data_IF_583330674509
#
_entry.id   IF_583330674509
#
_cell.length_a   1.000
_cell.length_b   1.000
_cell.length_c   1.000
_cell.angle_alpha   90.00
_cell.angle_beta   90.00
_cell.angle_gamma   90.00
#
_symmetry.space_group_name_H-M   'P 1'
#
loop_
_entity.id
_entity.type
_entity.pdbx_description
1 polymer ?
#
# COMPACT_ATOMS: atom_id res chain seq x y z
N UNK A 1 10.25 -15.91 -20.10
CA UNK A 1 10.73 -15.52 -18.74
C UNK A 1 9.07 -15.16 -18.33
N UNK A 2 8.39 -15.68 -16.98
CA UNK A 2 7.41 -15.26 -16.74
C UNK A 2 7.25 -13.65 -16.79
N UNK A 3 6.47 -13.12 -16.69
CA UNK A 3 5.31 -11.55 -16.53
C UNK A 3 5.54 -11.62 -14.85
N UNK A 4 6.56 -10.62 -14.81
CA UNK A 4 6.84 -10.15 -13.21
C UNK A 4 5.20 -9.73 -12.91
N UNK A 5 4.92 -9.99 -11.55
CA UNK A 5 3.70 -9.63 -10.70
C UNK A 5 3.73 -7.67 -10.59
N UNK A 6 2.60 -7.24 -10.80
CA UNK A 6 2.36 -5.77 -10.95
C UNK A 6 1.85 -5.32 -9.42
N UNK A 7 2.48 -4.52 -8.69
CA UNK A 7 2.10 -4.10 -7.20
C UNK A 7 1.88 -2.58 -7.26
N UNK A 8 0.42 -2.26 -6.53
CA UNK A 8 0.13 -0.94 -6.08
C UNK A 8 0.89 -0.70 -4.89
N UNK A 9 1.43 0.38 -5.03
CA UNK A 9 1.90 0.87 -3.32
C UNK A 9 0.73 2.07 -2.74
N UNK A 10 0.36 1.63 -1.71
CA UNK A 10 -0.78 2.69 -1.24
C UNK A 10 0.06 3.29 0.12
N UNK A 11 -0.05 4.73 -0.17
CA UNK A 11 0.90 4.94 1.38
C UNK A 11 0.23 6.12 1.91
N UNK A 12 0.20 6.04 3.06
CA UNK A 12 0.12 7.42 3.72
C UNK A 12 1.13 8.75 3.87
N UNK A 13 2.51 8.36 4.11
CA UNK A 13 3.64 9.05 4.07
C UNK A 13 4.85 8.70 3.28
N UNK A 14 5.83 9.53 2.82
CA UNK A 14 6.78 8.65 2.41
C UNK A 14 7.97 9.75 2.57
N UNK A 15 9.01 9.58 3.58
CA UNK A 15 10.20 10.25 4.26
C UNK A 15 11.04 9.51 4.84
N UNK A 16 12.60 9.63 4.80
CA UNK A 16 13.48 8.94 5.18
C UNK A 16 12.87 8.34 6.40
N UNK A 17 13.16 7.19 6.58
CA UNK A 17 13.18 5.90 7.78
C UNK A 17 11.70 5.54 8.12
N UNK A 18 10.77 6.32 7.08
CA UNK A 18 9.23 6.22 7.23
C UNK A 18 9.01 4.21 6.68
N UNK A 19 7.72 4.00 7.36
CA UNK A 19 7.33 2.75 7.11
C UNK A 19 7.24 2.71 5.47
N UNK A 20 6.89 3.74 4.59
CA UNK A 20 7.21 3.54 3.23
C UNK A 20 8.56 3.30 2.74
N UNK A 21 9.48 3.96 3.37
CA UNK A 21 10.58 4.01 3.07
C UNK A 21 11.06 2.21 3.28
N UNK A 22 11.13 1.87 4.42
CA UNK A 22 11.66 0.34 4.70
C UNK A 22 11.00 -0.46 3.88
N UNK A 23 9.87 -0.08 3.31
CA UNK A 23 9.65 -1.44 2.79
C UNK A 23 9.50 -0.99 1.21
N UNK A 24 8.63 -0.18 1.01
CA UNK A 24 8.49 0.13 -0.70
C UNK A 24 9.81 0.52 -1.35
N UNK A 25 11.11 1.27 -0.69
CA UNK A 25 12.33 1.22 -1.53
C UNK A 25 12.47 -0.30 -1.69
N UNK A 26 12.64 -1.17 -0.87
CA UNK A 26 12.98 -2.61 -0.97
C UNK A 26 12.10 -3.11 -2.38
N UNK A 27 10.98 -3.08 -2.57
CA UNK A 27 10.60 -3.17 -3.40
C UNK A 27 10.65 -2.81 -4.96
N UNK A 28 10.84 -1.73 -4.81
CA UNK A 28 11.52 -0.62 -6.16
C UNK A 28 12.77 -1.19 -6.44
N UNK A 29 13.97 -0.92 -5.22
CA UNK A 29 15.62 -0.59 -5.81
C UNK A 29 16.31 -2.22 -5.16
N UNK A 30 15.89 -2.84 -4.17
CA UNK A 30 15.93 -4.63 -3.77
C UNK A 30 16.39 -4.35 -2.49
N UNK A 31 16.46 -5.44 -1.98
CA UNK A 31 16.67 -5.93 -0.26
C UNK A 31 18.15 -6.27 -0.35
N UNK A 32 18.92 -5.77 0.45
CA UNK A 32 20.26 -5.36 1.19
C UNK A 32 20.63 -6.53 2.18
N UNK A 33 21.56 -7.41 1.93
CA UNK A 33 21.91 -8.86 2.18
C UNK A 33 23.15 -8.56 2.65
N UNK A 34 23.65 -9.21 3.69
CA UNK A 34 24.69 -9.67 3.81
C UNK A 34 25.60 -10.32 2.59
N UNK A 35 25.23 -10.94 1.31
CA UNK A 35 25.63 -11.60 0.06
C UNK A 35 25.48 -10.14 -0.88
N UNK A 36 25.28 -9.25 -0.05
CA UNK A 36 24.70 -8.20 -1.07
C UNK A 36 23.09 -7.66 -1.43
N UNK A 37 23.06 -7.64 -2.65
CA UNK A 37 21.86 -6.23 -3.11
C UNK A 37 20.88 -7.83 -3.70
N UNK A 38 19.81 -8.40 -3.17
CA UNK A 38 18.73 -9.15 -4.06
C UNK A 38 17.75 -8.20 -4.55
N UNK A 39 17.63 -8.53 -5.87
CA UNK A 39 16.73 -7.81 -7.02
C UNK A 39 15.14 -7.96 -6.37
N UNK A 40 14.11 -7.37 -6.53
CA UNK A 40 13.23 -7.93 -6.33
C UNK A 40 12.26 -8.45 -6.85
N UNK A 41 11.17 -9.43 -6.77
CA UNK A 41 10.80 -10.89 -7.63
C UNK A 41 9.16 -9.54 -8.48
N UNK A 42 8.87 -8.61 -8.37
CA UNK A 42 7.61 -8.14 -7.91
C UNK A 42 7.88 -6.72 -8.90
N UNK A 43 6.81 -6.05 -9.73
CA UNK A 43 7.36 -4.84 -9.97
C UNK A 43 6.16 -3.82 -9.15
N UNK A 44 6.67 -2.40 -8.95
CA UNK A 44 5.77 -1.43 -8.11
C UNK A 44 5.52 -0.88 -9.58
N UNK A 45 4.12 -0.54 -10.16
CA UNK A 45 3.85 0.09 -11.01
C UNK A 45 2.69 1.26 -10.73
N UNK A 46 2.24 1.30 -9.71
CA UNK A 46 1.64 2.93 -9.09
C UNK A 46 1.77 2.95 -8.23
N UNK A 47 1.96 3.85 -7.65
CA UNK A 47 1.99 4.79 -6.43
C UNK A 47 0.57 5.49 -6.08
N UNK A 48 -0.17 5.45 -4.78
CA UNK A 48 -0.74 6.72 -3.96
C UNK A 48 0.08 7.36 -2.83
N UNK A 49 -0.55 8.33 -2.70
CA UNK A 49 0.28 9.07 -1.43
C UNK A 49 -0.74 9.79 -0.87
N UNK A 50 -0.95 9.66 0.38
CA UNK A 50 -2.25 10.63 0.84
C UNK A 50 -1.49 11.79 1.16
N UNK A 51 -0.85 11.88 1.74
CA UNK A 51 0.52 13.20 2.38
C UNK A 51 1.59 13.53 1.57
N UNK A 52 2.11 14.32 1.60
CA UNK A 52 3.33 14.31 0.99
C UNK A 52 4.62 15.12 2.15
N UNK A 53 5.08 14.70 2.79
CA UNK A 53 5.94 15.01 3.83
C UNK A 53 6.68 16.04 2.94
N UNK A 54 7.67 17.32 4.29
CA UNK A 54 8.42 18.26 3.36
C UNK A 54 10.03 17.37 3.08
N UNK A 55 10.15 16.56 4.21
CA UNK A 55 10.89 15.66 3.71
C UNK A 55 10.93 14.51 2.65
N UNK A 56 9.81 14.74 1.44
CA UNK A 56 9.88 13.47 0.66
C UNK A 56 10.94 12.84 0.17
N UNK A 57 10.85 11.72 0.00
CA UNK A 57 11.57 10.81 -1.04
C UNK A 57 10.61 9.95 -1.91
N UNK A 58 9.52 10.21 -1.97
CA UNK A 58 8.35 8.91 -2.66
C UNK A 58 8.30 9.67 -3.71
N UNK A 59 8.34 10.80 -4.27
CA UNK A 59 7.47 11.24 -5.89
C UNK A 59 9.33 11.40 -6.38
N UNK A 60 10.05 11.73 -5.99
CA UNK A 60 11.32 11.37 -6.69
C UNK A 60 12.05 9.82 -7.00
N UNK A 61 11.74 9.39 -5.72
CA UNK A 61 11.88 7.69 -6.14
C UNK A 61 11.12 7.07 -7.17
N UNK A 62 9.95 7.65 -6.82
CA UNK A 62 8.66 7.34 -8.40
C UNK A 62 9.29 8.01 -9.56
N UNK A 63 9.53 9.01 -10.03
CA UNK A 63 10.80 9.61 -10.80
C UNK A 63 11.37 8.82 -11.15
N UNK A 64 12.36 8.56 -10.55
CA UNK A 64 13.69 7.80 -10.92
C UNK A 64 13.38 6.74 -11.25
N UNK A 65 12.21 5.94 -11.35
CA UNK A 65 11.67 4.77 -11.58
C UNK A 65 10.74 4.70 -12.87
N UNK A 66 9.99 5.72 -13.41
CA UNK A 66 9.61 5.52 -14.02
C UNK A 66 7.29 4.66 -13.52
N UNK A 67 7.80 5.16 -12.31
CA UNK A 67 6.19 4.90 -11.34
C UNK A 67 5.03 6.10 -11.26
N UNK A 68 4.17 5.86 -11.63
CA UNK A 68 2.84 6.84 -11.86
C UNK A 68 2.09 7.22 -10.05
N UNK A 69 2.40 8.34 -9.68
CA UNK A 69 1.76 8.12 -8.66
C UNK A 69 0.50 9.09 -8.66
N UNK A 70 -0.59 8.37 -8.76
CA UNK A 70 -1.65 8.55 -9.10
C UNK A 70 -2.95 9.19 -7.49
N UNK A 71 -3.82 9.88 -7.70
CA UNK A 71 -4.78 11.27 -6.89
C UNK A 71 -5.75 10.37 -5.81
N UNK A 72 -6.05 9.29 -6.71
CA UNK A 72 -6.29 7.96 -5.48
C UNK A 72 -6.39 6.64 -5.69
N UNK A 73 -6.56 5.62 -4.88
CA UNK A 73 -6.46 4.77 -4.49
C UNK A 73 -6.86 3.72 -5.63
N UNK A 74 -8.62 3.90 -5.83
CA UNK A 74 -8.71 2.95 -7.20
C UNK A 74 -7.53 3.57 -8.92
N UNK A 75 -7.36 4.65 -9.07
CA UNK A 75 -6.79 5.26 -9.67
C UNK A 75 -5.09 4.05 -9.77
N UNK A 76 -4.52 4.56 -8.67
CA UNK A 76 -3.22 3.60 -8.35
C UNK A 76 -3.49 1.94 -9.08
N UNK A 77 -4.92 1.59 -8.47
CA UNK A 77 -5.21 -0.04 -8.37
C UNK A 77 -5.31 -0.25 -9.88
N UNK A 78 -5.90 0.77 -10.52
CA UNK A 78 -6.49 0.63 -12.05
C UNK A 78 -5.38 1.10 -13.03
N UNK A 79 -4.73 1.78 -12.70
CA UNK A 79 -3.22 1.89 -13.62
C UNK A 79 -3.90 3.34 -14.41
N UNK A 80 -5.54 4.09 -13.97
CA UNK A 80 -5.81 5.14 -14.73
C UNK A 80 -6.76 4.67 -15.50
N UNK A 81 -7.10 3.47 -15.89
CA UNK A 81 -8.14 2.66 -16.17
C UNK A 81 -9.36 2.74 -15.49
N UNK A 82 -10.16 1.03 -15.78
CA UNK A 82 -11.40 1.55 -15.71
C UNK A 82 -11.55 -0.45 -14.45
N UNK A 83 -10.29 -0.95 -15.22
CA UNK A 83 -9.86 -2.44 -14.34
C UNK A 83 -8.89 -2.63 -13.72
N UNK A 84 -9.06 -3.42 -12.62
CA UNK A 84 -8.40 -3.98 -12.18
C UNK A 84 -7.10 -4.17 -12.08
N UNK A 85 -5.58 -3.71 -12.22
CA UNK A 85 -4.46 -3.66 -13.60
C UNK A 85 -3.27 -4.42 -12.57
N UNK A 86 -3.53 -4.47 -11.49
CA UNK A 86 -2.72 -4.75 -10.24
C UNK A 86 -2.86 -6.59 -10.20
N UNK A 87 -1.52 -7.22 -9.72
CA UNK A 87 -1.52 -8.42 -9.14
C UNK A 87 -1.85 -8.88 -7.38
N UNK A 88 -1.38 -7.57 -7.28
CA UNK A 88 -1.18 -7.36 -5.70
C UNK A 88 -0.74 -5.88 -4.46
N UNK A 89 -1.19 -5.62 -3.48
CA UNK A 89 -1.22 -4.41 -3.19
C UNK A 89 -0.53 -4.09 -1.96
N UNK A 90 0.72 -3.00 -1.63
CA UNK A 90 1.24 -3.04 -0.38
C UNK A 90 0.39 -1.90 0.45
N UNK A 91 -0.31 -2.10 1.75
CA UNK A 91 -1.02 -0.88 2.03
C UNK A 91 -0.12 -0.46 2.90
N UNK A 92 0.64 0.70 3.30
CA UNK A 92 1.41 1.25 4.13
C UNK A 92 0.56 2.81 4.98
N UNK A 93 -0.13 2.66 5.23
CA UNK A 93 -0.77 3.29 6.52
C UNK A 93 -0.43 3.68 7.51
N UNK A 94 1.23 3.67 7.94
CA UNK A 94 1.51 4.39 9.16
C UNK A 94 2.38 5.52 8.76
N UNK A 95 2.52 6.36 9.88
CA UNK A 95 2.67 7.53 9.62
C UNK A 95 2.10 8.69 9.15
N UNK A 96 2.20 9.87 8.73
CA UNK A 96 1.82 11.08 8.38
C UNK A 96 1.16 11.75 9.35
N UNK A 97 0.28 13.12 9.19
CA UNK A 97 -0.55 13.64 10.14
C UNK A 97 -1.95 13.12 9.88
N UNK A 98 -2.37 12.92 11.01
CA UNK A 98 -3.66 12.12 11.03
C UNK A 98 -4.40 12.82 12.93
N UNK A 99 -5.43 12.96 12.91
CA UNK A 99 -6.38 12.98 14.49
C UNK A 99 -5.77 11.68 15.38
N UNK A 100 -6.21 12.47 17.06
CA UNK A 100 -5.93 11.37 18.17
C UNK A 100 -7.12 10.99 18.50
N UNK A 101 -7.69 9.64 19.09
CA UNK A 101 -8.31 9.90 20.13
C UNK A 101 -8.50 10.12 21.12
N UNK A 102 -9.62 9.79 22.32
CA UNK A 102 -9.69 10.14 23.62
C UNK A 102 -8.43 8.85 24.22
N UNK A 103 -7.97 7.86 23.80
CA UNK A 103 -7.28 7.20 24.37
C UNK A 103 -5.63 7.87 23.89
N UNK A 104 -5.34 8.76 23.34
CA UNK A 104 -4.19 9.21 22.53
C UNK A 104 -3.39 8.00 21.69
N UNK A 105 -4.28 7.37 20.38
CA UNK A 105 -4.11 6.73 19.66
C UNK A 105 -4.21 7.97 18.15
N UNK A 106 -3.17 7.28 17.57
CA UNK A 106 -3.23 8.15 16.23
C UNK A 106 -4.27 7.44 15.30
N UNK A 107 -5.05 8.27 14.47
CA UNK A 107 -5.95 7.21 13.81
C UNK A 107 -5.64 7.30 12.52
N UNK A 108 -4.68 6.05 12.09
CA UNK A 108 -4.12 6.00 11.01
C UNK A 108 -5.27 5.40 10.26
N UNK A 109 -4.92 5.43 8.98
CA UNK A 109 -5.70 5.33 7.24
C UNK A 109 -6.34 4.07 7.09
N UNK A 110 -5.60 2.77 8.19
CA UNK A 110 -5.57 1.54 7.12
C UNK A 110 -6.79 0.59 6.95
N UNK A 111 -8.07 1.41 7.98
CA UNK A 111 -9.20 1.27 7.18
C UNK A 111 -9.74 1.85 6.03
N UNK A 112 -9.54 3.42 5.70
CA UNK A 112 -9.87 3.81 4.74
C UNK A 112 -9.27 2.96 3.75
N UNK A 113 -8.14 3.09 3.43
CA UNK A 113 -6.83 2.46 2.79
C UNK A 113 -7.69 0.92 2.20
N UNK A 114 -7.92 0.12 3.36
CA UNK A 114 -8.38 -1.14 3.01
C UNK A 114 -9.92 -0.80 2.28
N UNK A 115 -10.70 -0.30 2.85
CA UNK A 115 -11.90 -0.10 2.02
C UNK A 115 -11.95 0.16 0.69
N UNK A 116 -11.20 1.37 0.05
CA UNK A 116 -11.19 1.71 -1.36
C UNK A 116 -10.61 0.57 -1.91
N UNK A 117 -9.71 0.02 -1.45
CA UNK A 117 -8.60 -1.27 -1.83
C UNK A 117 -9.66 -2.50 -2.21
N UNK A 118 -10.76 -3.02 -1.08
CA UNK A 118 -11.78 -3.65 -1.44
C UNK A 118 -12.95 -3.30 -2.30
N UNK A 119 -13.35 -2.02 -1.89
CA UNK A 119 -13.84 -1.39 -3.30
C UNK A 119 -13.79 -1.58 -4.49
N UNK A 120 -12.29 -1.95 -4.48
CA UNK A 120 -11.99 -1.96 -6.04
C UNK A 120 -12.23 -3.05 -6.45
N UNK A 121 -11.85 -4.33 -5.73
CA UNK A 121 -11.45 -5.32 -5.71
C UNK A 121 -13.08 -6.02 -6.35
N UNK A 122 -14.10 -5.79 -5.68
CA UNK A 122 -15.62 -6.18 -5.18
C UNK A 122 -15.77 -5.69 -7.05
N UNK A 123 -15.85 -4.37 -7.20
CA UNK A 123 -16.49 -3.82 -8.37
C UNK A 123 -15.24 -4.57 -9.50
N UNK A 124 -14.60 -4.84 -9.48
CA UNK A 124 -14.12 -5.53 -10.64
C UNK A 124 -14.31 -7.36 -10.68
N UNK A 125 -14.61 -8.09 -9.35
CA UNK A 125 -15.06 -9.06 -9.43
C UNK A 125 -14.14 -10.29 -9.15
N UNK A 126 -12.67 -9.79 -8.35
CA UNK A 126 -11.62 -10.32 -8.42
C UNK A 126 -10.79 -9.92 -7.27
N UNK A 127 -10.20 -10.43 -6.45
CA UNK A 127 -9.41 -10.41 -5.53
C UNK A 127 -7.90 -10.41 -5.92
N UNK A 128 -7.17 -9.97 -5.08
CA UNK A 128 -5.14 -10.13 -5.20
C UNK A 128 -4.94 -9.66 -3.60
N UNK A 129 -3.98 -10.18 -3.54
CA UNK A 129 -2.76 -10.18 -2.24
C UNK A 129 -3.04 -8.99 -1.94
N UNK A 130 -3.38 -8.50 -0.61
CA UNK A 130 -3.31 -7.66 -0.12
C UNK A 130 -2.49 -7.14 1.82
N UNK A 131 -1.00 -7.19 1.52
CA UNK A 131 -0.20 -6.53 2.73
C UNK A 131 -0.70 -5.04 3.19
N UNK A 132 -0.97 -5.25 4.57
CA UNK A 132 -1.00 -4.31 5.35
C UNK A 132 -0.15 -4.38 6.37
N UNK A 133 0.26 -3.38 6.09
CA UNK A 133 1.84 -2.58 7.23
C UNK A 133 1.33 -2.37 8.68
N UNK A 134 2.08 -3.28 9.77
CA UNK A 134 1.76 -3.38 11.24
C UNK A 134 0.42 -4.44 11.64
N UNK A 135 -0.05 -3.89 12.16
CA UNK A 135 -2.05 -4.24 12.63
C UNK A 135 -2.59 -3.63 11.76
N UNK A 136 -3.97 -4.16 11.78
CA UNK A 136 -5.31 -4.08 10.66
C UNK A 136 -5.82 -2.45 10.89
N UNK A 137 -6.16 -2.17 12.44
CA UNK A 137 -6.51 -0.99 13.30
C UNK A 137 -6.61 -0.80 14.16
N UNK A 138 -5.99 1.01 14.43
CA UNK A 138 -5.96 1.04 16.38
C UNK A 138 -7.50 0.87 16.89
N UNK A 139 -8.78 0.21 16.06
CA UNK A 139 -9.10 -0.16 17.07
C UNK A 139 -10.10 -1.71 16.78
N UNK A 140 -10.55 -1.96 17.18
CA UNK A 140 -11.05 -3.52 17.40
C UNK A 140 -12.36 -3.58 16.13
N UNK A 141 -13.13 -2.89 16.55
CA UNK A 141 -14.41 -2.63 14.98
C UNK A 141 -13.81 -2.42 13.90
N UNK A 142 -12.90 -1.83 13.33
CA UNK A 142 -12.58 -1.43 12.30
C UNK A 142 -11.28 -2.50 11.79
N UNK A 143 -10.49 -3.35 12.44
CA UNK A 143 -9.77 -4.54 12.58
C UNK A 143 -10.92 -5.42 11.89
N UNK A 144 -12.21 -5.87 12.92
CA UNK A 144 -12.85 -6.62 12.71
C UNK A 144 -13.49 -6.53 11.13
N UNK A 145 -14.05 -5.44 11.19
CA UNK A 145 -14.22 -5.26 9.47
C UNK A 145 -13.66 -5.11 8.66
N UNK A 146 -12.40 -4.86 8.15
CA UNK A 146 -10.84 -5.12 7.33
C UNK A 146 -11.16 -6.85 7.32
N UNK A 147 -11.34 -8.02 7.98
CA UNK A 147 -11.15 -9.19 8.37
C UNK A 147 -12.30 -9.99 7.97
N UNK A 148 -13.51 -9.58 8.42
CA UNK A 148 -14.49 -10.10 7.92
C UNK A 148 -14.73 -9.47 6.05
N UNK A 149 -14.50 -8.05 5.83
CA UNK A 149 -13.97 -7.86 4.58
C UNK A 149 -13.65 -8.65 3.38
N UNK A 150 -12.10 -8.65 3.60
CA UNK A 150 -11.13 -9.78 3.32
C UNK A 150 -11.70 -11.07 3.28
N UNK A 151 -12.29 -11.75 4.12
CA UNK A 151 -13.00 -13.11 4.01
C UNK A 151 -14.50 -12.95 2.70
N UNK A 152 -15.01 -12.11 3.12
CA UNK A 152 -16.00 -12.17 2.18
C UNK A 152 -15.91 -12.02 0.52
N UNK A 153 -14.79 -11.25 0.56
CA UNK A 153 -13.99 -10.52 -0.93
C UNK A 153 -12.91 -11.93 -1.03
N UNK A 154 -12.59 -12.98 -0.47
CA UNK A 154 -11.40 -13.94 -0.74
C UNK A 154 -10.15 -12.92 -1.23
N UNK A 155 -9.90 -12.39 -0.43
CA UNK A 155 -9.16 -11.22 -0.50
C UNK A 155 -7.83 -12.01 0.41
N UNK A 156 -6.60 -12.37 0.26
CA UNK A 156 -5.58 -13.06 0.87
C UNK A 156 -5.02 -11.93 1.39
N UNK A 157 -4.96 -12.12 2.88
CA UNK A 157 -4.54 -10.59 3.62
C UNK A 157 -3.91 -11.11 4.54
N UNK A 158 -2.88 -10.25 4.48
CA UNK A 158 -1.30 -10.45 5.24
C UNK A 158 -1.24 -8.84 6.37
N UNK A 159 -0.71 -9.05 7.77
CA UNK A 159 -0.97 -7.91 8.19
C UNK A 159 0.55 -8.18 9.14
N UNK A 160 1.63 -7.48 8.60
CA UNK A 160 2.68 -7.54 9.71
C UNK A 160 3.76 -5.84 9.71
#
# INVERSE_FOLDING_TARGET
MAERKKIAAVISTFYPASHADVVVTKFVKGFPTDEGLIPPQVDIVSMYMDQIDERDIGLKLAEENDIPVYQSIPQALCQGGKELAVDGVLSIGEHGDYAHNEKGQKLYPRRHFFEQIAGVMAAAGRAVPVFNDKHLSYCWEDAKWMYDRARELDIPFMAG
#
